data_IF_396816574531
#
_entry.id   IF_396816574531
#
_cell.length_a   1.000
_cell.length_b   1.000
_cell.length_c   1.000
_cell.angle_alpha   90.00
_cell.angle_beta   90.00
_cell.angle_gamma   90.00
#
_symmetry.space_group_name_H-M   'P 1'
#
loop_
_entity.id
_entity.type
_entity.pdbx_description
1 polymer ?
#
# COMPACT_ATOMS: atom_id res chain seq x y z
N UNK A 1 26.44 -27.17 -25.88
CA UNK A 1 26.24 -25.84 -26.50
C UNK A 1 24.58 -25.24 -26.19
N UNK A 2 24.75 -24.72 -25.12
CA UNK A 2 23.97 -24.25 -24.46
C UNK A 2 22.91 -22.90 -24.76
N UNK A 3 21.62 -23.03 -24.89
CA UNK A 3 20.75 -21.98 -25.79
C UNK A 3 20.82 -20.97 -24.36
N UNK A 4 21.11 -19.72 -24.25
CA UNK A 4 21.18 -19.00 -23.62
C UNK A 4 19.80 -18.07 -24.21
N UNK A 5 18.69 -18.77 -22.72
CA UNK A 5 17.56 -18.34 -23.01
C UNK A 5 17.94 -17.16 -21.62
N UNK A 6 17.63 -16.12 -22.55
CA UNK A 6 17.66 -14.56 -21.56
C UNK A 6 16.10 -14.66 -21.59
N UNK A 7 15.60 -15.55 -20.39
CA UNK A 7 14.10 -15.31 -19.51
C UNK A 7 14.09 -14.68 -18.84
N UNK A 8 13.78 -13.33 -19.29
CA UNK A 8 13.44 -12.18 -17.89
C UNK A 8 13.02 -12.53 -16.67
N UNK A 9 14.36 -12.16 -16.26
CA UNK A 9 14.33 -12.23 -14.77
C UNK A 9 14.35 -10.44 -14.35
N UNK A 10 14.15 -10.43 -13.53
CA UNK A 10 13.85 -8.65 -12.79
C UNK A 10 15.41 -8.15 -12.82
N UNK A 11 16.06 -7.16 -12.01
CA UNK A 11 16.99 -7.07 -11.69
C UNK A 11 17.64 -8.20 -10.69
N UNK A 12 16.48 -8.65 -9.58
CA UNK A 12 16.42 -9.04 -8.47
C UNK A 12 16.95 -10.62 -9.00
N UNK A 13 15.95 -11.44 -9.89
CA UNK A 13 16.36 -12.64 -10.50
C UNK A 13 17.71 -12.38 -11.48
N UNK A 14 17.84 -12.11 -12.05
CA UNK A 14 19.33 -11.56 -12.69
C UNK A 14 20.08 -11.81 -11.88
N UNK A 15 20.61 -11.01 -10.48
CA UNK A 15 21.41 -11.13 -9.34
C UNK A 15 21.38 -11.94 -8.87
N UNK A 16 20.25 -12.84 -8.29
CA UNK A 16 20.63 -14.47 -7.99
C UNK A 16 20.54 -15.34 -8.34
N UNK A 17 20.89 -15.51 -9.85
CA UNK A 17 21.43 -16.64 -10.95
C UNK A 17 22.68 -16.08 -11.37
N UNK A 18 22.74 -14.71 -11.32
CA UNK A 18 24.58 -14.39 -11.52
C UNK A 18 25.42 -14.15 -10.49
N UNK A 19 24.56 -14.26 -9.35
CA UNK A 19 25.32 -14.21 -7.69
C UNK A 19 24.50 -15.21 -6.60
N UNK A 20 25.38 -15.42 -6.10
CA UNK A 20 24.64 -16.59 -5.05
C UNK A 20 23.63 -15.72 -3.84
N UNK A 21 22.84 -16.28 -3.54
CA UNK A 21 21.78 -16.31 -2.45
C UNK A 21 22.66 -14.75 -1.36
N UNK A 22 23.65 -15.13 -1.40
CA UNK A 22 24.65 -14.69 0.25
C UNK A 22 25.15 -13.29 -0.58
N UNK A 23 25.56 -13.49 -1.84
CA UNK A 23 25.85 -11.89 -2.18
C UNK A 23 24.78 -11.16 -2.93
N UNK A 24 23.52 -11.43 -3.38
CA UNK A 24 22.12 -10.96 -3.45
C UNK A 24 22.32 -10.38 -1.87
N UNK A 25 21.68 -10.50 -0.92
CA UNK A 25 21.59 -10.53 0.57
C UNK A 25 22.50 -8.83 1.11
N UNK A 26 24.06 -9.59 0.55
CA UNK A 26 24.90 -8.21 1.31
C UNK A 26 24.71 -7.07 0.49
N UNK A 27 24.36 -7.30 -1.25
CA UNK A 27 24.22 -6.05 -1.91
C UNK A 27 23.27 -5.27 -1.80
N UNK A 28 21.71 -6.16 -1.24
CA UNK A 28 20.79 -5.36 -0.79
C UNK A 28 21.11 -4.90 0.63
N UNK A 29 21.52 -5.41 1.44
CA UNK A 29 21.99 -4.77 3.14
C UNK A 29 23.23 -3.31 2.81
N UNK A 30 23.85 -3.43 1.74
CA UNK A 30 24.68 -2.10 1.29
C UNK A 30 23.69 -0.98 0.14
N UNK A 31 22.90 -1.77 -0.03
CA UNK A 31 21.99 0.13 -0.82
C UNK A 31 21.04 0.45 1.04
N UNK A 32 20.73 -0.57 1.51
CA UNK A 32 20.46 0.16 2.74
C UNK A 32 21.02 0.89 3.82
N UNK A 33 22.33 0.45 3.66
CA UNK A 33 23.22 1.26 4.12
C UNK A 33 23.72 2.42 3.68
N UNK A 34 23.76 2.48 2.46
CA UNK A 34 23.92 3.75 2.08
C UNK A 34 22.68 4.52 1.97
N UNK A 35 21.35 3.98 1.75
CA UNK A 35 20.38 5.24 2.14
C UNK A 35 20.16 5.51 3.56
N UNK A 36 20.79 4.87 4.25
CA UNK A 36 20.35 5.05 5.92
C UNK A 36 21.65 6.19 6.01
N UNK A 37 23.20 6.09 5.75
CA UNK A 37 24.06 7.47 5.61
C UNK A 37 23.35 8.30 4.99
N UNK A 38 22.80 8.49 3.54
CA UNK A 38 22.57 9.27 3.09
C UNK A 38 21.28 10.20 3.34
N UNK A 39 20.47 9.11 4.26
CA UNK A 39 19.27 9.83 5.08
C UNK A 39 20.28 11.00 6.17
N UNK A 40 21.06 10.38 7.20
CA UNK A 40 22.00 10.94 8.11
C UNK A 40 22.63 11.90 7.82
N UNK A 41 22.82 12.32 7.08
CA UNK A 41 23.65 13.52 6.66
C UNK A 41 23.34 14.25 5.70
N UNK A 42 22.23 14.19 4.89
CA UNK A 42 21.27 14.42 4.24
C UNK A 42 20.28 15.52 4.63
N UNK A 43 19.46 14.42 5.28
CA UNK A 43 18.44 15.15 6.58
C UNK A 43 18.85 16.33 7.43
N UNK A 44 18.27 17.32 7.40
CA UNK A 44 18.49 18.18 8.56
C UNK A 44 17.64 18.13 10.02
N UNK A 45 17.89 18.03 11.04
CA UNK A 45 17.43 17.51 12.21
C UNK A 45 16.16 18.45 12.20
N UNK A 46 15.25 18.06 12.25
CA UNK A 46 13.47 18.58 12.68
C UNK A 46 13.81 18.58 14.02
N UNK A 47 13.19 20.01 15.01
CA UNK A 47 12.96 19.52 16.40
C UNK A 47 11.48 18.66 16.70
N UNK A 48 11.67 18.23 17.84
CA UNK A 48 10.78 17.04 17.97
C UNK A 48 9.64 17.99 18.53
N UNK A 49 8.76 17.36 17.67
CA UNK A 49 7.32 18.08 17.90
C UNK A 49 6.24 17.30 18.75
N UNK A 50 7.09 16.32 19.64
CA UNK A 50 6.43 15.84 21.11
C UNK A 50 8.00 15.68 22.09
N UNK A 51 7.33 16.28 22.72
CA UNK A 51 7.95 16.23 24.55
C UNK A 51 7.42 15.40 25.38
N UNK A 52 9.01 14.15 25.82
CA UNK A 52 8.85 13.02 26.37
C UNK A 52 8.74 11.89 25.96
N UNK A 53 9.24 10.50 26.94
CA UNK A 53 9.32 9.47 25.84
C UNK A 53 7.88 8.80 26.13
N UNK A 54 7.18 8.40 25.24
CA UNK A 54 6.12 7.75 25.21
C UNK A 54 6.18 6.19 26.11
N UNK A 55 4.89 6.69 27.31
CA UNK A 55 4.59 5.73 27.95
C UNK A 55 3.77 4.41 27.18
N UNK A 56 4.04 2.82 27.45
CA UNK A 56 3.41 1.75 26.80
C UNK A 56 1.88 2.20 26.98
N UNK A 57 1.51 2.81 28.11
CA UNK A 57 -0.28 3.33 28.46
C UNK A 57 -0.56 4.61 27.78
N UNK A 58 0.69 5.38 27.50
CA UNK A 58 0.16 6.44 26.56
C UNK A 58 -0.06 6.25 25.57
N UNK A 59 0.54 4.95 24.30
CA UNK A 59 0.68 4.96 23.36
C UNK A 59 -1.13 4.12 22.83
N UNK A 60 -1.30 3.11 24.12
CA UNK A 60 -2.64 2.44 23.93
C UNK A 60 -3.98 3.65 23.68
N UNK A 61 -3.54 4.61 24.90
CA UNK A 61 -4.94 5.93 24.37
C UNK A 61 -4.39 6.87 23.77
N UNK A 62 -3.64 6.97 23.35
CA UNK A 62 -3.41 7.55 21.95
C UNK A 62 -3.79 6.86 20.91
N UNK A 63 -3.64 5.44 20.55
CA UNK A 63 -4.47 4.52 19.29
C UNK A 63 -6.44 4.80 19.98
N UNK A 64 -6.29 4.26 20.66
CA UNK A 64 -7.83 4.47 21.35
C UNK A 64 -8.79 5.74 20.58
N UNK A 65 -7.83 6.71 20.91
CA UNK A 65 -8.16 8.09 20.82
C UNK A 65 -8.17 7.78 19.13
N UNK A 66 -7.48 7.89 18.20
CA UNK A 66 -7.30 7.37 16.81
C UNK A 66 -8.20 6.54 16.14
N UNK A 67 -8.57 5.52 16.73
CA UNK A 67 -9.22 4.33 16.50
C UNK A 67 -11.04 4.53 17.11
N UNK A 68 -11.09 5.55 18.05
CA UNK A 68 -12.33 6.21 18.43
C UNK A 68 -13.93 6.85 16.99
N UNK A 69 -12.61 7.56 15.90
CA UNK A 69 -13.46 8.34 15.11
C UNK A 69 -13.95 7.17 13.90
N UNK A 70 -14.92 7.61 13.51
CA UNK A 70 -15.37 6.46 12.12
C UNK A 70 -14.74 6.65 11.15
N UNK A 71 -14.85 8.10 10.70
CA UNK A 71 -14.16 8.34 9.67
C UNK A 71 -12.32 7.53 9.17
N UNK A 72 -11.85 7.98 10.73
CA UNK A 72 -10.34 7.24 10.17
C UNK A 72 -10.19 6.05 10.41
N UNK A 73 -10.96 4.92 11.18
CA UNK A 73 -11.02 3.64 11.12
C UNK A 73 -11.41 3.36 9.74
N UNK A 74 -12.29 3.72 8.82
CA UNK A 74 -12.50 3.03 7.58
C UNK A 74 -11.02 3.78 6.65
N UNK A 75 -10.33 4.78 6.80
CA UNK A 75 -8.90 5.31 6.34
C UNK A 75 -8.13 4.12 6.69
N UNK A 76 -8.34 3.45 8.29
CA UNK A 76 -6.66 2.90 8.55
C UNK A 76 -6.94 1.11 7.85
N UNK A 77 -8.86 1.04 7.99
CA UNK A 77 -8.76 -0.17 7.00
C UNK A 77 -8.74 -0.50 5.83
N UNK A 78 -9.03 0.64 5.19
CA UNK A 78 -8.84 0.76 3.58
C UNK A 78 -7.13 0.48 3.67
N UNK A 79 -6.13 1.27 4.39
CA UNK A 79 -4.67 0.95 3.70
C UNK A 79 -4.13 -0.21 4.02
N UNK A 80 -5.15 -0.79 5.22
CA UNK A 80 -4.99 -2.28 5.58
C UNK A 80 -4.84 -3.08 4.97
N UNK A 81 -6.32 -3.59 5.00
CA UNK A 81 -6.45 -4.98 4.42
C UNK A 81 -6.78 -5.25 3.35
N UNK A 82 -7.01 -4.14 1.99
CA UNK A 82 -6.56 -4.66 0.74
C UNK A 82 -5.04 -4.70 0.20
N UNK A 83 -4.40 -4.06 1.00
CA UNK A 83 -3.14 -4.28 0.59
C UNK A 83 -2.25 -5.64 1.02
N UNK A 84 -2.96 -5.88 2.02
CA UNK A 84 -2.66 -7.37 2.74
C UNK A 84 -3.08 -8.35 2.57
N UNK A 85 -4.04 -8.47 1.70
CA UNK A 85 -4.67 -9.11 0.73
C UNK A 85 -3.57 -9.04 -0.41
N UNK A 86 -3.66 -8.50 -1.46
CA UNK A 86 -2.22 -7.76 -2.30
C UNK A 86 -0.87 -8.31 -1.96
N UNK A 87 -0.53 -7.98 -1.18
CA UNK A 87 0.72 -8.87 -0.90
C UNK A 87 0.72 -10.32 -0.82
N UNK A 88 -0.55 -10.86 0.59
CA UNK A 88 -0.59 -12.13 -0.15
C UNK A 88 -1.14 -12.79 -1.52
N UNK A 89 -1.33 -12.37 -2.29
CA UNK A 89 -1.03 -12.99 -3.97
C UNK A 89 0.70 -12.93 -4.25
N UNK A 90 1.03 -11.46 -4.14
CA UNK A 90 2.62 -11.13 -4.12
C UNK A 90 3.53 -12.40 -3.85
N UNK A 91 2.67 -12.73 -1.95
CA UNK A 91 3.45 -13.99 -1.87
C UNK A 91 3.83 -15.43 -2.41
N UNK A 92 3.23 -15.09 -2.94
CA UNK A 92 2.47 -16.67 -3.83
C UNK A 92 3.43 -17.05 -5.16
N UNK A 93 3.95 -16.07 -5.50
CA UNK A 93 5.05 -15.14 -7.17
C UNK A 93 5.82 -17.13 -7.15
N UNK A 94 6.67 -16.86 -6.08
CA UNK A 94 7.59 -17.98 -6.39
C UNK A 94 6.64 -19.62 -6.19
N UNK A 95 5.64 -19.71 -5.42
CA UNK A 95 4.77 -20.88 -5.50
C UNK A 95 3.97 -21.28 -7.11
N UNK A 96 3.83 -20.00 -7.63
CA UNK A 96 2.71 -19.93 -8.47
C UNK A 96 3.59 -20.31 -10.08
N UNK A 97 4.85 -19.43 -10.08
CA UNK A 97 5.81 -20.05 -11.08
C UNK A 97 7.13 -19.38 -10.98
N UNK A 98 7.77 -20.49 -10.13
CA UNK A 98 9.27 -20.57 -9.78
C UNK A 98 10.08 -19.87 -10.40
N UNK A 99 10.40 -20.57 -12.00
CA UNK A 99 11.28 -19.83 -13.19
C UNK A 99 10.95 -18.48 -13.47
N UNK A 100 9.71 -18.02 -13.09
CA UNK A 100 9.24 -16.41 -13.72
C UNK A 100 9.01 -15.36 -12.94
N UNK A 101 8.76 -15.92 -10.60
CA UNK A 101 8.26 -15.04 -9.60
C UNK A 101 9.97 -13.48 -10.21
N UNK A 102 10.63 -13.47 -10.52
CA UNK A 102 11.60 -12.43 -10.38
C UNK A 102 11.04 -11.57 -11.51
N UNK A 103 10.30 -12.29 -12.40
CA UNK A 103 9.57 -11.24 -13.16
C UNK A 103 8.23 -10.48 -12.97
N UNK A 104 7.83 -11.16 -12.26
CA UNK A 104 6.41 -10.69 -11.55
C UNK A 104 6.78 -9.71 -10.64
N UNK A 105 7.83 -10.26 -9.31
CA UNK A 105 8.64 -8.84 -8.64
C UNK A 105 8.62 -7.99 -9.52
N UNK A 106 9.77 -7.65 -10.72
CA UNK A 106 9.93 -6.60 -11.20
C UNK A 106 9.03 -5.95 -11.96
N UNK A 107 7.77 -6.55 -12.56
CA UNK A 107 6.84 -5.97 -12.71
C UNK A 107 6.01 -5.26 -11.85
N UNK A 108 5.78 -5.64 -10.82
CA UNK A 108 5.24 -5.47 -9.68
C UNK A 108 5.78 -3.55 -9.37
N UNK A 109 7.23 -4.12 -8.80
CA UNK A 109 7.77 -2.62 -8.64
C UNK A 109 7.74 -1.66 -9.35
N UNK A 110 7.91 -2.02 -10.93
CA UNK A 110 7.86 -1.32 -12.18
C UNK A 110 6.35 -0.27 -11.58
N UNK A 111 5.43 -1.17 -12.01
CA UNK A 111 3.90 -0.74 -11.99
C UNK A 111 3.70 0.10 -10.24
N UNK A 112 4.85 0.28 -9.28
CA UNK A 112 4.38 0.77 -7.66
C UNK A 112 5.44 1.93 -8.74
N UNK A 113 6.34 2.33 -8.78
CA UNK A 113 7.24 3.63 -9.18
C UNK A 113 6.31 4.05 -10.10
N UNK A 114 5.79 3.55 -10.98
CA UNK A 114 4.63 4.55 -12.72
C UNK A 114 3.15 5.18 -11.47
N UNK A 115 2.57 3.71 -10.33
CA UNK A 115 2.00 4.56 -9.91
C UNK A 115 2.06 5.78 -8.99
N UNK A 116 3.26 5.80 -8.09
CA UNK A 116 3.52 6.65 -7.38
C UNK A 116 4.17 8.02 -7.71
N UNK A 117 4.71 7.58 -9.00
CA UNK A 117 5.29 8.80 -9.64
C UNK A 117 4.35 9.82 -10.34
N UNK A 118 3.01 8.66 -10.85
CA UNK A 118 1.89 9.55 -11.41
C UNK A 118 1.36 10.57 -10.28
N UNK A 119 0.83 9.80 -9.31
CA UNK A 119 0.08 10.18 -8.23
C UNK A 119 0.76 11.61 -7.27
N UNK A 120 2.52 11.08 -7.34
CA UNK A 120 3.02 12.10 -6.50
C UNK A 120 3.75 13.59 -7.64
N UNK A 121 3.76 13.62 -8.74
CA UNK A 121 4.16 14.85 -9.29
C UNK A 121 3.18 15.40 -10.60
N UNK A 122 2.77 13.93 -10.65
CA UNK A 122 1.56 14.41 -12.19
C UNK A 122 -0.36 14.63 -11.80
N UNK A 123 -1.02 14.18 -10.85
CA UNK A 123 -1.85 14.19 -9.93
C UNK A 123 -2.60 15.41 -9.64
N UNK A 124 -3.39 16.11 -10.19
CA UNK A 124 -4.12 17.19 -9.96
C UNK A 124 -4.84 16.66 -8.32
N UNK A 125 -4.62 17.92 -7.48
CA UNK A 125 -5.53 17.84 -6.11
C UNK A 125 -7.20 17.37 -6.72
N UNK A 126 -7.91 17.98 -7.72
CA UNK A 126 -9.12 18.09 -8.48
C UNK A 126 -9.14 16.43 -8.40
N UNK A 127 -7.97 15.07 -8.94
CA UNK A 127 -8.22 13.69 -9.59
C UNK A 127 -8.15 13.31 -8.54
N UNK A 128 -6.99 13.35 -7.34
CA UNK A 128 -6.69 13.14 -6.13
C UNK A 128 -8.36 12.33 -5.46
N UNK A 129 -8.90 13.51 -5.28
CA UNK A 129 -9.96 13.38 -4.23
C UNK A 129 -11.30 12.36 -5.05
N UNK A 130 -11.10 12.17 -6.67
CA UNK A 130 -12.00 11.58 -6.95
C UNK A 130 -11.18 9.44 -7.29
N UNK A 131 -9.90 9.77 -7.52
CA UNK A 131 -8.98 8.41 -8.11
C UNK A 131 -8.79 7.62 -7.02
N UNK A 132 -9.44 7.58 -5.99
CA UNK A 132 -8.91 6.96 -4.50
C UNK A 132 -9.85 5.89 -4.78
N UNK A 133 -10.67 5.41 -5.26
CA UNK A 133 -12.04 4.22 -4.92
C UNK A 133 -11.53 3.53 -6.48
N UNK A 134 -10.98 4.55 -7.47
CA UNK A 134 -10.52 3.24 -8.93
C UNK A 134 -8.90 2.72 -8.72
N UNK A 135 -8.01 3.20 -7.61
CA UNK A 135 -6.92 2.88 -7.88
C UNK A 135 -6.63 1.82 -7.17
N UNK A 136 -7.69 1.91 -6.00
CA UNK A 136 -7.91 0.98 -4.64
C UNK A 136 -8.64 -0.69 -5.33
N UNK A 137 -9.74 -0.32 -6.74
CA UNK A 137 -10.08 -1.07 -7.18
C UNK A 137 -8.78 -1.74 -8.33
N UNK A 138 -8.40 -0.55 -8.74
CA UNK A 138 -7.31 -1.45 -9.93
C UNK A 138 -6.24 -2.25 -8.82
N UNK A 139 -5.76 -2.23 -7.66
CA UNK A 139 -4.72 -2.83 -7.02
C UNK A 139 -5.29 -4.39 -6.92
N UNK A 140 -6.83 -4.19 -6.78
CA UNK A 140 -7.41 -5.93 -6.64
C UNK A 140 -7.89 -6.87 -8.17
N UNK A 141 -8.48 -5.81 -8.68
CA UNK A 141 -9.11 -6.20 -10.40
C UNK A 141 -8.21 -7.25 -11.31
N UNK A 142 -6.90 -6.44 -11.79
CA UNK A 142 -6.27 -7.59 -12.62
C UNK A 142 -5.53 -8.96 -11.80
N UNK A 143 -5.35 -8.57 -10.58
CA UNK A 143 -5.37 -10.56 -10.03
C UNK A 143 -6.57 -11.75 -10.26
N UNK A 144 -7.52 -10.76 -10.87
CA UNK A 144 -8.81 -11.88 -10.87
C UNK A 144 -8.65 -12.58 -11.84
N UNK A 145 -7.54 -12.38 -13.24
CA UNK A 145 -7.11 -12.78 -14.52
C UNK A 145 -6.69 -14.06 -14.20
N UNK A 146 -5.82 -14.59 -12.76
CA UNK A 146 -5.61 -15.55 -12.06
C UNK A 146 -6.16 -16.88 -12.46
N UNK A 147 -7.74 -16.35 -12.25
CA UNK A 147 -8.58 -17.64 -12.18
C UNK A 147 -8.55 -18.17 -13.49
N UNK A 148 -8.13 -17.93 -14.65
CA UNK A 148 -7.39 -18.71 -16.09
C UNK A 148 -6.87 -18.77 -16.15
N UNK A 149 -5.57 -18.79 -15.32
CA UNK A 149 -4.39 -19.47 -15.52
C UNK A 149 -3.63 -18.73 -16.32
N UNK A 150 -3.36 -17.11 -16.12
CA UNK A 150 -2.96 -16.87 -17.53
C UNK A 150 -1.56 -17.13 -18.50
N UNK A 151 -0.95 -16.93 -19.25
CA UNK A 151 0.24 -16.60 -20.05
C UNK A 151 1.08 -15.65 -19.57
N UNK A 152 2.33 -16.05 -18.94
CA UNK A 152 3.07 -15.03 -18.40
C UNK A 152 3.49 -13.39 -18.32
N UNK A 153 3.03 -13.05 -19.90
CA UNK A 153 3.08 -11.73 -20.54
C UNK A 153 2.03 -10.97 -19.96
N UNK A 154 0.82 -11.94 -20.03
CA UNK A 154 -0.56 -11.47 -19.40
C UNK A 154 -0.53 -11.32 -17.67
N UNK A 155 0.13 -12.36 -17.23
CA UNK A 155 -0.04 -12.03 -15.90
C UNK A 155 0.84 -11.14 -15.11
N UNK A 156 1.81 -10.92 -15.84
CA UNK A 156 2.99 -9.86 -15.46
C UNK A 156 2.24 -8.48 -15.92
N UNK A 157 1.91 -8.04 -17.22
CA UNK A 157 0.59 -7.27 -17.31
C UNK A 157 -0.43 -6.73 -16.06
N UNK A 158 -0.73 -7.75 -15.92
CA UNK A 158 -2.30 -7.55 -14.78
C UNK A 158 -1.66 -7.19 -13.19
N UNK A 159 -0.20 -8.29 -13.10
CA UNK A 159 0.93 -7.78 -11.78
C UNK A 159 0.84 -6.10 -11.87
N UNK A 160 1.87 -6.05 -12.71
CA UNK A 160 2.33 -4.28 -13.40
C UNK A 160 0.88 -3.49 -12.75
N UNK A 161 -0.10 -3.63 -13.66
CA UNK A 161 -1.32 -2.65 -13.54
C UNK A 161 -1.89 -2.90 -11.78
N UNK A 162 -2.17 -4.00 -11.05
CA UNK A 162 -2.53 -3.86 -9.78
C UNK A 162 -1.33 -3.08 -9.01
N UNK A 163 -0.20 -3.04 -9.45
CA UNK A 163 0.88 -2.51 -8.62
C UNK A 163 1.13 -0.88 -8.88
N UNK A 164 0.29 -0.53 -9.97
CA UNK A 164 -0.11 1.17 -10.31
C UNK A 164 -1.17 1.38 -8.95
N UNK A 165 -1.78 0.92 -8.59
CA UNK A 165 -3.39 1.01 -7.73
C UNK A 165 -2.58 0.90 -5.79
N UNK A 166 -1.15 0.77 -5.81
CA UNK A 166 -0.57 1.05 -4.40
C UNK A 166 -0.70 2.45 -4.45
N UNK A 167 -0.66 3.49 -5.86
CA UNK A 167 -0.62 4.82 -5.35
C UNK A 167 -1.77 5.14 -4.09
N UNK A 168 -2.65 4.62 -4.51
CA UNK A 168 -4.05 5.01 -3.54
C UNK A 168 -3.63 4.96 -2.19
N UNK A 169 -2.58 3.91 -2.06
CA UNK A 169 -2.54 4.25 0.02
C UNK A 169 -1.44 5.78 0.19
N UNK A 170 -0.99 6.49 -0.84
CA UNK A 170 -0.87 8.29 -0.90
C UNK A 170 -1.58 8.88 -0.74
N UNK A 171 -2.81 8.89 -1.27
CA UNK A 171 -4.22 9.41 -1.32
C UNK A 171 -4.93 9.42 -0.18
N UNK A 172 -4.43 7.77 0.59
CA UNK A 172 -5.39 7.65 1.91
C UNK A 172 -4.29 8.02 3.20
N UNK A 173 -3.26 8.09 3.10
CA UNK A 173 -2.26 9.33 3.69
C UNK A 173 -2.70 10.37 3.83
N UNK A 174 -2.55 10.91 3.27
CA UNK A 174 -2.60 12.47 3.40
C UNK A 174 -4.12 12.47 3.66
N UNK A 175 -5.91 11.49 3.36
CA UNK A 175 -6.57 11.97 3.90
C UNK A 175 -6.54 11.60 5.72
N UNK A 176 -6.09 10.52 6.78
CA UNK A 176 -5.35 10.13 7.20
C UNK A 176 -4.67 11.46 8.38
N UNK A 177 -3.87 12.02 7.39
CA UNK A 177 -3.39 13.31 8.01
C UNK A 177 -4.28 14.57 8.13
N UNK A 178 -5.20 14.65 7.29
CA UNK A 178 -6.45 15.60 7.55
C UNK A 178 -7.43 15.75 8.68
N UNK A 179 -7.82 14.43 8.84
CA UNK A 179 -8.71 13.66 9.92
C UNK A 179 -7.73 13.61 11.03
N UNK A 180 -6.55 13.58 11.18
CA UNK A 180 -5.81 13.42 12.85
C UNK A 180 -5.39 14.70 13.05
N UNK A 181 -5.35 14.97 14.10
CA UNK A 181 -4.92 16.09 14.86
C UNK A 181 -3.28 16.10 14.84
N UNK A 182 -2.45 17.73 14.93
CA UNK A 182 -1.33 17.81 14.71
C UNK A 182 -0.31 16.93 15.32
N UNK A 183 -0.72 16.96 16.95
CA UNK A 183 0.06 16.44 18.17
C UNK A 183 -0.43 14.90 17.94
N UNK A 184 -1.10 13.99 17.04
CA UNK A 184 -1.34 12.71 16.55
C UNK A 184 -0.80 12.04 15.56
N UNK A 185 -0.28 12.97 14.90
CA UNK A 185 0.16 12.90 13.39
C UNK A 185 1.27 11.31 13.72
N UNK A 186 2.61 11.80 14.44
CA UNK A 186 3.83 11.04 14.24
C UNK A 186 3.21 9.30 15.08
N UNK A 187 1.99 9.13 15.55
CA UNK A 187 1.35 8.33 16.37
C UNK A 187 0.45 7.20 15.16
N UNK A 188 -0.47 8.26 14.61
CA UNK A 188 -1.24 7.79 13.54
C UNK A 188 -0.11 7.30 12.38
N UNK A 189 0.80 7.80 12.22
CA UNK A 189 1.49 7.28 11.30
C UNK A 189 2.30 6.22 11.24
N UNK A 190 2.81 5.84 12.97
CA UNK A 190 3.25 4.68 12.85
C UNK A 190 2.13 3.40 13.48
N UNK A 191 0.73 3.79 13.78
CA UNK A 191 -0.14 2.94 13.31
C UNK A 191 -0.64 2.48 12.22
N UNK A 192 -0.63 3.09 11.04
CA UNK A 192 -0.62 2.75 9.60
C UNK A 192 0.25 1.79 9.18
N UNK A 193 1.84 2.50 9.16
CA UNK A 193 2.63 1.11 9.05
C UNK A 193 2.53 0.37 9.93
N UNK A 194 2.44 0.35 11.01
CA UNK A 194 2.35 -1.74 12.43
C UNK A 194 1.17 -2.16 11.52
N UNK A 195 0.00 -1.20 11.22
CA UNK A 195 -0.99 -1.60 10.70
C UNK A 195 -1.03 -2.56 9.36
N UNK A 196 -0.25 -1.95 8.71
CA UNK A 196 -0.14 -2.42 7.26
C UNK A 196 0.87 -3.62 7.38
N UNK A 197 2.19 -3.59 7.85
CA UNK A 197 3.26 -4.75 8.07
C UNK A 197 2.15 -5.93 8.51
N UNK A 198 1.61 -5.51 9.59
CA UNK A 198 0.71 -6.70 10.00
C UNK A 198 -0.11 -7.44 9.20
N UNK A 199 -1.11 -6.29 8.76
CA UNK A 199 -1.80 -7.18 7.58
C UNK A 199 -1.32 -8.24 6.54
N UNK A 200 -0.44 -7.35 6.35
CA UNK A 200 1.01 -8.05 4.90
C UNK A 200 0.98 -9.09 5.19
N UNK A 201 1.64 -9.54 6.84
CA UNK A 201 1.52 -10.93 6.90
C UNK A 201 1.02 -12.10 7.41
N UNK A 202 -0.59 -11.31 8.17
CA UNK A 202 -1.87 -12.20 7.74
C UNK A 202 -1.74 -12.68 6.86
N UNK A 203 -2.02 -11.75 5.82
CA UNK A 203 -2.15 -11.94 4.19
C UNK A 203 -1.50 -12.93 3.62
N UNK A 204 -0.37 -12.94 3.64
CA UNK A 204 0.77 -13.87 3.23
C UNK A 204 0.28 -15.26 4.45
N UNK A 205 0.16 -15.51 5.00
CA UNK A 205 -0.48 -16.70 6.48
C UNK A 205 -1.38 -17.54 5.37
N UNK A 206 -2.30 -16.40 5.22
CA UNK A 206 -3.93 -16.91 4.52
C UNK A 206 -3.63 -17.41 3.05
N UNK A 207 -3.15 -16.58 2.48
CA UNK A 207 -2.92 -17.28 0.94
C UNK A 207 -2.13 -18.55 1.44
N UNK A 208 -0.87 -18.30 1.51
CA UNK A 208 -0.45 -19.89 2.04
C UNK A 208 -1.06 -20.90 2.34
N UNK A 209 -2.14 -20.71 3.56
CA UNK A 209 -3.23 -22.14 3.67
C UNK A 209 -3.86 -22.07 2.40
N UNK A 210 -4.47 -20.77 1.77
CA UNK A 210 -5.70 -21.12 0.54
C UNK A 210 -4.42 -21.52 -0.19
N UNK A 211 -3.34 -21.96 -0.71
CA UNK A 211 -2.47 -22.30 -1.93
C UNK A 211 -2.37 -24.54 -1.64
N UNK A 212 -2.00 -23.97 -0.42
CA UNK A 212 -2.32 -25.49 0.24
C UNK A 212 -3.26 -26.52 0.24
N UNK A 213 -4.64 -25.74 0.57
CA UNK A 213 -5.77 -26.41 -0.09
C UNK A 213 -6.68 -26.48 -1.85
N UNK A 214 -5.97 -25.55 -2.43
CA UNK A 214 -6.30 -25.54 -3.45
C UNK A 214 -5.23 -25.20 -4.42
N UNK A 215 -4.92 -24.27 -5.43
CA UNK A 215 -3.60 -24.00 -5.43
C UNK A 215 -3.30 -22.71 -5.54
N UNK A 216 -2.05 -22.31 -6.04
CA UNK A 216 -1.37 -20.86 -6.13
C UNK A 216 -2.63 -19.90 -6.83
N UNK A 217 -3.31 -20.57 -7.93
CA UNK A 217 -3.96 -19.50 -8.96
C UNK A 217 -4.95 -19.20 -8.47
N UNK A 218 -6.18 -19.85 -7.64
CA UNK A 218 -7.16 -19.96 -6.93
C UNK A 218 -7.19 -19.40 -5.63
N UNK A 219 -5.86 -19.52 -4.94
CA UNK A 219 -5.87 -18.37 -3.70
C UNK A 219 -5.89 -17.16 -4.46
N UNK A 220 -4.90 -16.61 -5.30
CA UNK A 220 -4.94 -15.72 -5.79
C UNK A 220 -6.47 -14.83 -6.12
N UNK A 221 -6.99 -15.73 -6.29
CA UNK A 221 -8.46 -15.14 -6.94
C UNK A 221 -9.15 -15.16 -5.93
N UNK A 222 -9.11 -16.04 -4.58
CA UNK A 222 -10.12 -15.70 -3.63
C UNK A 222 -9.39 -14.23 -2.97
N UNK A 223 -8.18 -14.26 -2.79
CA UNK A 223 -7.76 -13.31 -2.39
C UNK A 223 -8.30 -11.97 -3.23
N UNK A 224 -7.60 -11.89 -4.52
CA UNK A 224 -8.21 -10.49 -5.00
C UNK A 224 -9.77 -10.27 -4.79
N UNK A 225 -10.57 -11.44 -5.00
CA UNK A 225 -12.04 -10.95 -5.00
C UNK A 225 -12.39 -10.15 -3.37
N UNK A 226 -11.92 -11.28 -2.52
CA UNK A 226 -11.99 -10.88 -1.02
C UNK A 226 -11.42 -9.01 -0.81
N UNK A 227 -10.31 -9.00 -1.49
CA UNK A 227 -9.80 -7.45 -1.62
C UNK A 227 -10.99 -6.56 -2.41
N UNK A 228 -11.48 -6.63 -3.37
CA UNK A 228 -12.50 -6.19 -4.30
C UNK A 228 -13.75 -6.09 -3.15
N UNK A 229 -14.02 -7.37 -2.87
CA UNK A 229 -15.43 -6.70 -1.52
C UNK A 229 -15.02 -5.72 -0.49
N UNK A 230 -13.92 -6.45 -0.06
CA UNK A 230 -13.57 -5.30 1.25
C UNK A 230 -13.27 -3.97 0.71
N UNK A 231 -12.87 -3.54 -0.29
CA UNK A 231 -12.51 -2.03 -1.19
C UNK A 231 -14.17 -1.63 -1.74
N UNK A 232 -15.36 -2.30 -2.28
CA UNK A 232 -16.43 -1.75 -2.27
C UNK A 232 -17.22 -1.45 -0.87
N UNK A 233 -17.27 -2.47 0.44
CA UNK A 233 -17.87 -2.10 1.40
C UNK A 233 -17.15 -1.38 1.73
N UNK A 234 -16.24 -0.45 1.88
CA UNK A 234 -15.57 0.36 2.68
C UNK A 234 -15.91 1.29 1.74
N UNK A 235 -16.10 1.72 0.41
CA UNK A 235 -15.91 2.96 -0.14
C UNK A 235 -17.17 3.89 0.12
N UNK A 236 -18.20 3.11 0.90
CA UNK A 236 -19.00 4.03 1.41
C UNK A 236 -18.68 4.94 2.52
N UNK A 237 -18.37 4.30 3.70
CA UNK A 237 -17.62 5.28 4.45
C UNK A 237 -16.26 6.60 4.42
N UNK A 238 -16.22 6.15 3.17
CA UNK A 238 -14.60 7.14 2.60
C UNK A 238 -15.58 8.17 1.62
N UNK A 239 -16.80 8.25 1.13
CA UNK A 239 -17.40 9.36 0.40
C UNK A 239 -16.86 10.84 1.83
N UNK A 240 -16.42 11.78 0.83
CA UNK A 240 -16.58 13.49 1.60
C UNK A 240 -17.88 13.28 2.62
N UNK A 241 -17.92 13.37 3.43
CA UNK A 241 -19.14 14.24 4.03
C UNK A 241 -18.99 15.35 3.43
N UNK A 242 -20.61 16.05 2.67
CA UNK A 242 -20.92 17.05 2.39
C UNK A 242 -20.89 17.74 3.78
N UNK A 243 -19.30 18.68 3.88
CA UNK A 243 -19.73 19.54 4.87
C UNK A 243 -20.87 21.02 4.15
N UNK A 244 -21.95 20.71 4.49
CA UNK A 244 -23.07 21.42 4.69
C UNK A 244 -22.39 23.00 5.42
N UNK A 245 -21.91 23.68 4.74
CA UNK A 245 -21.54 25.08 5.20
C UNK A 245 -22.60 25.46 6.16
N UNK A 246 -22.76 25.76 7.03
CA UNK A 246 -23.73 26.41 8.16
C UNK A 246 -23.48 28.00 7.70
N UNK A 247 -24.41 28.53 6.60
CA UNK A 247 -24.68 29.31 6.26
C UNK A 247 -25.58 30.26 7.52
N UNK A 248 -24.79 30.52 8.50
CA UNK A 248 -24.66 31.48 9.93
C UNK A 248 -24.78 32.88 9.02
N UNK A 249 -26.19 33.14 8.38
CA UNK A 249 -26.18 34.28 7.97
C UNK A 249 -26.46 35.02 9.45
N UNK A 250 -25.72 35.33 9.78
CA UNK A 250 -25.67 36.64 11.17
C UNK A 250 -26.21 37.55 10.15
N UNK A 251 -27.13 38.42 10.98
CA UNK A 251 -28.18 39.25 10.50
C UNK A 251 -26.55 40.76 11.10
N UNK A 252 -26.96 41.00 9.85
CA UNK A 252 -26.19 42.62 10.04
C UNK A 252 -26.77 43.89 10.48
N UNK A 253 -27.06 43.50 12.23
CA UNK A 253 -27.54 44.84 12.64
C UNK A 253 -27.31 46.09 12.19
N UNK A 254 -28.05 47.03 11.88
CA UNK A 254 -28.32 48.29 11.18
C UNK A 254 -27.86 49.18 12.60
N UNK A 255 -27.01 49.98 12.07
CA UNK A 255 -26.45 51.16 13.35
C UNK A 255 -27.53 52.15 13.92
N UNK A 256 -28.00 51.73 14.76
CA UNK A 256 -29.16 52.96 15.24
C UNK A 256 -28.75 54.58 15.07
N UNK A 257 -29.49 54.95 14.69
CA UNK A 257 -29.59 56.93 14.08
C UNK A 257 -29.71 57.30 15.66
#
# INVERSE_FOLDING_TARGET
VGDLHLGGGGLGGVLLTALSPRVTLLVGAGLYLTAAVGARFGLSARPQRASGRPSVAQTWRNNAVLWSSVPRRYVFLALWVPNGLIVGCESLFVSLSPRHAGTLFACAAFGMLLGDIATGRFMPASWRRVLGAPLRLLLAVPYLVFAFHPALPVAALAVMLASIGYAASLLLQERLMALTPNELSGQALGLQSSGTLTMQGVGAVVAGVLAQCFSPSAAMTVMAVASVLVTVSLARGLRPERVESPIETVPVLAPAS
#
